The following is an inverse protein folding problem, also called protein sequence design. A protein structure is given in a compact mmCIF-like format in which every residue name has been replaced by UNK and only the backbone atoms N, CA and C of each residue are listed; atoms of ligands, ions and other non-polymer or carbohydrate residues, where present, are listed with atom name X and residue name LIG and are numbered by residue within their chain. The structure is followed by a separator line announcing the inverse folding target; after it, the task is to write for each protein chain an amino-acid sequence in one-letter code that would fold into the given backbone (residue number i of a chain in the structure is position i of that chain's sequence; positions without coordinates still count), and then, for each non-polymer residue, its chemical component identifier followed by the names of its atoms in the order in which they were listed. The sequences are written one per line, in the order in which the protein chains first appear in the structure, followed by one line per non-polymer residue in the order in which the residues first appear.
data_IF_677443576144
#
_entry.id   IF_677443576144
#
_cell.length_a   1.000
_cell.length_b   1.000
_cell.length_c   1.000
_cell.angle_alpha   90.00
_cell.angle_beta   90.00
_cell.angle_gamma   90.00
#
_symmetry.space_group_name_H-M   'P 1'
#
loop_
_entity.id
_entity.type
_entity.pdbx_description
1 polymer ?
#
# COMPACT_ATOMS: atom_id res chain seq x y z
N UNK A 1 -15.15 -15.35 -60.63
CA UNK A 1 -15.25 -16.80 -59.99
C UNK A 1 -13.43 -16.00 -59.34
N UNK A 2 -13.70 -15.58 -57.83
CA UNK A 2 -12.83 -16.07 -56.57
C UNK A 2 -13.22 -15.38 -55.39
N UNK A 3 -14.13 -15.67 -54.28
CA UNK A 3 -14.55 -15.50 -53.21
C UNK A 3 -13.61 -15.51 -52.20
N UNK A 4 -13.62 -14.63 -51.91
CA UNK A 4 -12.31 -14.10 -50.19
C UNK A 4 -13.56 -13.59 -49.70
N UNK A 5 -13.99 -14.70 -48.59
CA UNK A 5 -14.49 -14.06 -47.57
C UNK A 5 -13.64 -13.67 -46.36
N UNK A 6 -13.77 -12.35 -45.58
CA UNK A 6 -13.25 -11.40 -44.70
C UNK A 6 -14.27 -11.15 -44.02
N UNK A 7 -14.11 -11.67 -43.06
CA UNK A 7 -15.17 -11.92 -42.04
C UNK A 7 -14.89 -10.32 -41.13
N UNK A 8 -15.30 -9.54 -40.98
CA UNK A 8 -15.14 -8.40 -40.14
C UNK A 8 -15.88 -8.63 -38.83
N UNK A 9 -14.99 -9.09 -37.96
CA UNK A 9 -15.55 -9.42 -36.66
C UNK A 9 -14.74 -7.54 -35.61
N UNK A 10 -15.56 -6.53 -35.96
CA UNK A 10 -15.78 -5.55 -35.12
C UNK A 10 -15.83 -5.70 -33.41
N UNK A 11 -14.24 -5.88 -33.03
CA UNK A 11 -13.84 -5.82 -31.62
C UNK A 11 -14.27 -4.77 -31.48
N UNK A 12 -15.33 -5.00 -30.68
CA UNK A 12 -15.94 -4.06 -29.19
C UNK A 12 -14.68 -3.20 -28.10
N UNK A 13 -14.70 -2.11 -28.38
CA UNK A 13 -13.59 -1.38 -27.54
C UNK A 13 -14.23 -0.92 -26.95
N UNK A 14 -14.62 -1.46 -25.44
CA UNK A 14 -14.87 -1.06 -24.73
C UNK A 14 -13.92 0.17 -23.89
N UNK A 15 -14.15 1.44 -24.34
CA UNK A 15 -13.65 2.43 -24.02
C UNK A 15 -13.77 2.73 -22.33
N UNK A 16 -12.85 2.12 -21.52
CA UNK A 16 -13.12 2.14 -20.20
C UNK A 16 -12.63 3.66 -19.41
N UNK A 17 -13.63 4.32 -19.91
CA UNK A 17 -13.56 5.76 -19.33
C UNK A 17 -13.34 5.80 -17.49
N UNK A 18 -12.05 5.86 -17.15
CA UNK A 18 -11.29 6.66 -16.03
C UNK A 18 -10.24 6.03 -15.23
N UNK A 19 -9.46 6.51 -15.96
CA UNK A 19 -7.72 6.21 -14.66
C UNK A 19 -7.62 7.30 -14.21
N UNK A 20 -8.60 7.52 -13.27
CA UNK A 20 -7.81 8.38 -11.75
C UNK A 20 -8.54 8.11 -10.53
N UNK A 21 -7.62 7.03 -9.97
CA UNK A 21 -7.83 6.19 -8.78
C UNK A 21 -6.63 5.67 -8.36
N UNK A 22 -5.27 6.69 -8.71
CA UNK A 22 -3.92 5.52 -8.43
C UNK A 22 -2.91 6.31 -7.94
N UNK A 23 -2.95 7.81 -8.16
CA UNK A 23 -1.98 8.54 -7.81
C UNK A 23 -1.68 9.77 -6.36
N UNK A 24 -2.36 9.06 -5.35
CA UNK A 24 -2.73 9.55 -4.08
C UNK A 24 -1.27 9.61 -3.36
N UNK A 25 -0.28 8.79 -3.29
CA UNK A 25 0.66 8.34 -2.29
C UNK A 25 1.96 8.36 -3.12
N UNK A 26 2.30 8.92 -3.96
CA UNK A 26 3.39 8.65 -4.74
C UNK A 26 4.37 9.95 -5.49
N UNK A 27 3.83 11.00 -4.48
CA UNK A 27 4.13 12.48 -5.04
C UNK A 27 5.32 13.01 -3.97
N UNK A 28 6.50 12.94 -3.72
CA UNK A 28 7.37 14.24 -3.35
C UNK A 28 7.15 15.40 -3.96
N UNK A 29 6.06 16.10 -3.55
CA UNK A 29 6.33 17.62 -3.51
C UNK A 29 6.30 17.96 -2.14
N UNK A 30 7.38 19.09 -2.06
CA UNK A 30 7.61 19.75 -1.60
C UNK A 30 7.56 19.78 -0.09
N UNK A 31 8.52 19.37 0.85
CA UNK A 31 9.38 19.74 2.07
C UNK A 31 8.39 19.19 3.19
N UNK A 32 7.68 17.60 3.26
CA UNK A 32 7.17 17.37 4.20
C UNK A 32 7.81 17.88 5.26
N UNK A 33 6.91 18.95 6.36
CA UNK A 33 7.81 19.10 7.53
C UNK A 33 7.78 17.31 8.16
N UNK A 34 8.72 16.99 9.14
CA UNK A 34 8.61 16.13 9.63
C UNK A 34 7.57 15.63 10.12
N UNK A 35 6.34 14.75 10.19
CA UNK A 35 5.23 14.51 10.62
C UNK A 35 5.13 15.27 12.11
N UNK A 36 4.13 16.14 11.97
CA UNK A 36 4.12 16.82 13.52
C UNK A 36 3.12 15.52 14.19
N UNK A 37 3.56 15.01 14.99
CA UNK A 37 2.56 13.44 15.72
C UNK A 37 1.83 14.44 16.71
N UNK A 38 0.66 15.07 16.50
CA UNK A 38 -0.65 14.97 18.09
C UNK A 38 -0.30 14.64 18.81
N UNK A 39 0.30 12.90 18.49
CA UNK A 39 0.27 12.54 19.62
C UNK A 39 0.91 10.97 19.46
N UNK A 40 2.03 10.74 20.52
CA UNK A 40 3.01 9.59 20.30
C UNK A 40 3.28 9.07 21.90
N UNK A 41 3.34 7.97 21.99
CA UNK A 41 3.94 7.17 22.79
C UNK A 41 5.14 6.26 22.57
N UNK A 42 5.83 5.82 23.48
CA UNK A 42 7.07 4.92 23.32
C UNK A 42 6.43 3.51 24.41
N UNK A 43 6.53 2.49 23.56
CA UNK A 43 5.64 1.34 23.64
C UNK A 43 6.92 0.28 23.71
N UNK A 44 6.44 -0.81 24.67
CA UNK A 44 7.11 -2.46 24.78
C UNK A 44 6.24 -3.53 24.15
N UNK A 45 5.72 -3.82 22.67
CA UNK A 45 4.97 -4.56 22.61
C UNK A 45 5.72 -5.98 23.56
N UNK A 46 4.57 -6.86 23.74
CA UNK A 46 5.55 -7.86 24.18
C UNK A 46 4.52 -9.45 23.49
N UNK A 47 5.31 -10.01 23.43
CA UNK A 47 4.75 -11.16 22.31
C UNK A 47 4.50 -12.28 23.54
N UNK A 48 2.97 -12.82 22.97
CA UNK A 48 2.21 -13.80 23.78
C UNK A 48 2.64 -15.17 23.32
N UNK A 49 3.27 -16.04 24.30
CA UNK A 49 3.30 -17.33 23.81
C UNK A 49 2.16 -17.81 23.78
N UNK A 50 1.54 -18.54 22.75
CA UNK A 50 0.87 -19.28 22.71
C UNK A 50 0.47 -20.53 23.57
N UNK A 51 0.28 -21.05 24.47
CA UNK A 51 0.62 -22.02 25.58
C UNK A 51 -0.64 -22.88 25.42
N UNK A 52 -0.87 -23.52 24.67
CA UNK A 52 -2.18 -24.86 24.13
C UNK A 52 -2.18 -25.17 22.86
N UNK A 53 -2.55 -26.60 22.38
CA UNK A 53 -2.53 -27.24 21.75
C UNK A 53 -3.62 -26.91 20.52
N UNK A 54 -3.70 -25.69 20.32
CA UNK A 54 -5.10 -25.16 19.25
C UNK A 54 -4.31 -24.01 18.88
N UNK A 55 -3.06 -23.29 18.82
CA UNK A 55 -2.35 -22.58 18.18
C UNK A 55 -1.64 -23.13 17.18
N UNK A 56 -2.55 -22.79 15.58
CA UNK A 56 -1.19 -22.66 14.77
C UNK A 56 0.25 -22.53 14.52
N UNK A 57 0.65 -22.64 13.54
CA UNK A 57 2.30 -22.41 14.34
C UNK A 57 2.30 -21.25 13.78
N UNK A 58 1.85 -20.67 12.78
CA UNK A 58 1.51 -18.75 12.92
C UNK A 58 1.03 -17.98 13.21
N UNK A 59 0.45 -18.30 13.88
CA UNK A 59 -0.92 -17.45 14.79
C UNK A 59 0.28 -16.86 15.60
N UNK A 60 0.31 -15.44 15.75
CA UNK A 60 1.26 -14.38 16.57
C UNK A 60 -0.13 -13.77 17.26
N UNK A 61 0.54 -13.17 18.69
CA UNK A 61 -0.20 -12.17 19.54
C UNK A 61 0.60 -11.09 20.21
N UNK A 62 0.57 -10.35 20.18
CA UNK A 62 1.42 -8.92 21.18
C UNK A 62 0.13 -8.46 22.12
N UNK A 63 0.87 -8.18 23.06
CA UNK A 63 0.16 -6.86 24.09
C UNK A 63 0.50 -5.39 24.11
N UNK A 64 0.01 -4.55 23.41
CA UNK A 64 0.49 -3.68 23.21
C UNK A 64 -0.08 -2.68 24.51
N UNK A 65 0.36 -1.60 24.87
CA UNK A 65 0.38 -0.61 25.82
C UNK A 65 -0.54 1.09 24.94
N UNK A 66 -1.43 1.00 25.19
CA UNK A 66 -2.23 2.41 23.94
C UNK A 66 -2.47 2.91 25.29
N UNK A 67 -1.97 4.36 25.67
CA UNK A 67 -2.34 5.52 26.83
C UNK A 67 -2.76 4.59 27.93
N UNK A 68 -1.70 4.21 28.37
CA UNK A 68 -1.97 3.46 29.74
C UNK A 68 -3.16 1.86 30.00
N UNK A 69 -4.21 1.45 28.46
CA UNK A 69 -4.31 0.84 29.03
C UNK A 69 -4.11 -0.67 27.44
N UNK A 70 -4.24 -1.47 28.57
CA UNK A 70 -3.33 -2.92 27.39
C UNK A 70 -4.51 -3.41 26.90
N UNK A 71 -3.99 -3.69 25.48
CA UNK A 71 -4.83 -4.13 24.17
C UNK A 71 -3.84 -5.74 23.81
N UNK A 72 -4.26 -6.91 23.50
CA UNK A 72 -3.77 -7.95 22.83
C UNK A 72 -4.50 -7.64 21.46
N UNK A 73 -3.47 -7.72 20.75
CA UNK A 73 -3.53 -7.93 18.91
C UNK A 73 -3.62 -9.34 18.77
N UNK A 74 -4.38 -10.22 17.46
CA UNK A 74 -4.32 -11.34 17.12
C UNK A 74 -3.61 -11.41 15.57
N UNK A 75 -2.86 -11.69 15.49
CA UNK A 75 -2.29 -11.82 14.15
C UNK A 75 -2.25 -13.16 13.41
N UNK A 76 -2.62 -13.27 12.25
CA UNK A 76 -2.30 -14.65 11.06
C UNK A 76 -1.64 -13.84 9.75
N UNK A 77 -0.65 -14.79 8.84
CA UNK A 77 -0.34 -14.34 7.97
C UNK A 77 -0.91 -13.76 7.04
N UNK A 78 -0.95 -13.17 5.97
CA UNK A 78 -1.47 -12.01 5.17
C UNK A 78 -1.86 -12.95 4.15
N UNK A 79 -3.06 -13.47 3.84
CA UNK A 79 -3.54 -14.83 2.61
C UNK A 79 -4.21 -14.26 1.49
N UNK A 80 -4.10 -12.94 1.35
CA UNK A 80 -4.20 -11.99 -0.09
C UNK A 80 -2.97 -12.39 -0.93
N UNK A 81 -3.58 -12.26 -2.12
CA UNK A 81 -2.37 -12.29 -3.39
C UNK A 81 -1.32 -11.09 -2.99
N UNK A 82 -0.56 -11.20 -2.30
CA UNK A 82 0.19 -9.94 -2.06
C UNK A 82 1.69 -10.03 -1.53
N UNK A 83 2.52 -9.66 -2.45
CA UNK A 83 2.70 -8.91 -3.58
C UNK A 83 2.49 -10.46 -4.69
N UNK A 84 2.15 -10.75 -5.84
CA UNK A 84 2.33 -12.00 -7.01
C UNK A 84 3.61 -12.97 -6.80
N UNK A 85 3.22 -13.62 -6.87
CA UNK A 85 4.33 -14.76 -6.91
C UNK A 85 5.74 -15.02 -7.54
N UNK A 86 6.68 -14.75 -7.43
CA UNK A 86 7.78 -14.53 -8.26
C UNK A 86 7.70 -13.11 -8.34
N UNK A 87 7.19 -12.16 -7.67
CA UNK A 87 7.05 -10.32 -8.66
C UNK A 87 8.38 -10.25 -9.19
N UNK A 88 8.13 -9.57 -10.21
CA UNK A 88 9.53 -9.19 -11.11
C UNK A 88 9.81 -7.91 -11.01
N UNK A 89 11.03 -7.59 -10.55
CA UNK A 89 11.40 -6.31 -10.47
C UNK A 89 12.28 -6.22 -11.26
N UNK A 90 12.33 -4.94 -12.22
CA UNK A 90 12.81 -4.31 -13.36
C UNK A 90 13.84 -3.08 -12.74
N UNK A 91 15.14 -3.36 -13.36
CA UNK A 91 15.84 -2.14 -13.23
C UNK A 91 16.93 -2.43 -14.58
N UNK A 92 18.25 -1.29 -14.50
CA UNK A 92 18.75 -1.04 -15.99
C UNK A 92 20.22 -1.42 -15.46
N UNK A 93 21.23 -1.72 -16.54
CA UNK A 93 22.25 -1.73 -16.43
C UNK A 93 23.18 -0.55 -16.55
N UNK A 94 24.20 -0.28 -16.78
CA UNK A 94 24.91 1.00 -17.17
C UNK A 94 25.07 1.62 -18.32
N UNK A 95 24.85 0.46 -19.60
CA UNK A 95 24.04 0.60 -20.75
C UNK A 95 22.91 0.50 -21.19
N UNK A 96 22.18 1.08 -20.10
CA UNK A 96 20.57 1.46 -20.59
C UNK A 96 19.88 0.16 -20.74
N UNK A 97 20.33 -1.01 -20.18
CA UNK A 97 19.52 -2.84 -20.89
C UNK A 97 18.56 -2.99 -19.48
N UNK A 98 17.42 -3.17 -19.99
CA UNK A 98 16.36 -3.58 -18.60
C UNK A 98 16.75 -4.71 -18.29
N UNK A 99 17.09 -4.57 -17.08
CA UNK A 99 17.62 -6.24 -16.50
C UNK A 99 15.98 -6.98 -15.46
N UNK A 100 15.72 -8.34 -15.52
CA UNK A 100 14.49 -8.68 -14.62
C UNK A 100 15.41 -9.43 -13.63
N UNK A 101 14.56 -9.25 -12.20
CA UNK A 101 15.30 -10.23 -11.26
C UNK A 101 14.29 -10.20 -10.56
N UNK A 102 14.21 -11.02 -9.43
CA UNK A 102 12.89 -11.51 -8.59
C UNK A 102 13.52 -12.09 -6.79
N UNK A 103 13.17 -10.95 -6.51
CA UNK A 103 13.58 -10.67 -5.48
C UNK A 103 13.10 -11.59 -4.21
N UNK A 104 13.68 -12.10 -3.20
CA UNK A 104 13.05 -12.80 -2.25
C UNK A 104 12.33 -12.34 -1.45
N UNK A 105 10.90 -12.70 -1.23
CA UNK A 105 9.87 -11.86 -0.32
C UNK A 105 9.94 -12.28 0.82
N UNK A 106 10.21 -11.81 2.16
CA UNK A 106 9.59 -13.07 3.30
C UNK A 106 8.47 -12.40 3.62
N UNK A 107 7.23 -13.32 2.74
CA UNK A 107 5.43 -13.15 2.93
C UNK A 107 5.54 -13.39 4.01
N UNK A 108 6.00 -14.11 5.16
CA UNK A 108 5.93 -14.45 6.26
C UNK A 108 5.48 -13.46 7.52
N UNK A 109 6.16 -12.35 6.73
CA UNK A 109 6.62 -11.48 7.94
C UNK A 109 5.32 -10.56 7.95
N UNK A 110 4.36 -10.31 6.44
CA UNK A 110 3.48 -9.69 6.08
C UNK A 110 1.94 -10.34 7.05
N UNK A 111 1.94 -9.30 8.19
CA UNK A 111 0.17 -9.87 8.82
C UNK A 111 -0.55 -8.59 8.83
N UNK A 112 -1.68 -9.72 9.09
CA UNK A 112 -3.21 -9.19 9.05
C UNK A 112 -4.03 -9.75 10.28
N UNK A 113 -4.59 -8.37 11.21
CA UNK A 113 -5.14 -9.30 12.56
C UNK A 113 -5.91 -7.67 12.79
N UNK A 114 -6.58 -8.30 13.83
CA UNK A 114 -7.43 -7.45 15.14
C UNK A 114 -7.09 -7.54 16.29
N UNK A 115 -7.71 -6.27 17.21
CA UNK A 115 -7.80 -6.24 18.34
C UNK A 115 -8.63 -7.03 19.21
N UNK A 116 -8.07 -7.91 19.76
CA UNK A 116 -8.88 -8.68 20.93
C UNK A 116 -10.07 -7.88 21.70
N UNK A 117 -11.82 -8.02 21.48
CA UNK A 117 -12.72 -7.65 22.30
C UNK A 117 -13.18 -5.86 21.13
N UNK A 118 -12.77 -5.71 20.46
CA UNK A 118 -12.58 -4.52 19.71
C UNK A 118 -13.56 -4.73 18.32
N UNK A 119 -14.93 -4.82 18.17
CA UNK A 119 -15.64 -4.74 16.65
C UNK A 119 -14.53 -3.77 16.15
N UNK A 120 -15.14 -4.07 14.51
CA UNK A 120 -14.00 -3.68 13.51
C UNK A 120 -12.83 -3.06 13.93
N UNK A 121 -11.91 -3.14 14.55
CA UNK A 121 -10.60 -3.42 14.59
C UNK A 121 -9.80 -4.07 13.08
N UNK A 122 -8.31 -3.04 12.55
CA UNK A 122 -7.93 -3.67 12.33
C UNK A 122 -6.53 -3.38 12.11
N UNK A 123 -5.48 -4.64 12.32
CA UNK A 123 -4.24 -4.05 12.27
C UNK A 123 -3.72 -5.37 11.25
N UNK A 124 -2.69 -4.35 10.86
CA UNK A 124 -1.93 -4.84 9.41
C UNK A 124 -0.47 -4.18 9.92
N UNK A 125 0.60 -5.81 9.89
CA UNK A 125 1.80 -5.32 10.42
C UNK A 125 2.89 -6.13 9.53
N UNK A 126 3.97 -5.59 9.86
CA UNK A 126 5.33 -6.36 9.17
C UNK A 126 6.26 -6.72 10.58
N UNK A 127 6.51 -7.98 10.67
CA UNK A 127 6.99 -8.42 11.76
C UNK A 127 8.66 -8.73 11.65
N UNK A 128 9.13 -8.83 10.56
CA UNK A 128 10.79 -9.01 10.18
C UNK A 128 11.95 -7.95 11.21
N UNK A 129 11.68 -6.97 11.51
CA UNK A 129 12.52 -6.28 11.58
C UNK A 129 11.59 -5.56 13.07
N UNK A 130 10.83 -5.88 13.88
CA UNK A 130 10.29 -5.33 14.97
C UNK A 130 8.37 -5.00 14.30
N UNK A 131 7.88 -4.39 15.07
CA UNK A 131 6.46 -4.09 14.25
C UNK A 131 6.78 -2.50 13.59
N UNK A 132 6.57 -3.08 12.72
CA UNK A 132 5.58 -2.42 11.62
C UNK A 132 4.88 -1.54 11.00
N UNK A 133 4.11 -0.80 11.51
CA UNK A 133 2.44 -0.96 9.97
C UNK A 133 1.46 -0.04 11.08
N UNK A 134 0.17 -0.46 10.84
CA UNK A 134 -0.94 0.39 11.41
C UNK A 134 -2.08 -0.73 12.11
N UNK A 135 -2.69 0.13 12.87
CA UNK A 135 -3.76 -0.31 13.89
C UNK A 135 -4.98 1.00 13.85
N UNK A 136 -6.06 -0.24 13.36
CA UNK A 136 -7.23 1.14 13.84
C UNK A 136 -8.21 0.38 15.27
N UNK A 137 -8.27 0.98 16.39
CA UNK A 137 -8.57 0.66 17.45
C UNK A 137 -9.66 1.98 17.80
N UNK A 138 -11.00 0.78 17.57
CA UNK A 138 -12.32 1.99 17.75
C UNK A 138 -12.42 2.92 16.48
N UNK A 139 -12.61 3.97 16.77
CA UNK A 139 -12.45 5.28 15.56
C UNK A 139 -11.28 5.83 15.71
N UNK A 140 -9.87 5.02 16.25
CA UNK A 140 -8.52 5.94 15.66
C UNK A 140 -7.73 5.26 14.95
N UNK A 141 -7.08 5.76 14.56
CA UNK A 141 -6.06 5.40 13.07
C UNK A 141 -4.24 5.60 14.14
N UNK A 142 -3.57 4.36 14.13
CA UNK A 142 -2.23 4.38 14.81
C UNK A 142 -1.02 3.77 13.89
N UNK A 143 -0.09 4.54 13.75
CA UNK A 143 1.10 4.24 13.05
C UNK A 143 2.09 3.63 14.26
N UNK A 144 2.54 2.57 13.97
CA UNK A 144 3.72 1.52 15.25
C UNK A 144 5.20 1.57 14.41
N UNK A 145 6.15 2.09 14.83
CA UNK A 145 7.81 1.79 13.83
C UNK A 145 8.36 1.08 14.96
N UNK A 146 9.56 0.67 14.67
CA UNK A 146 11.01 0.46 15.81
C UNK A 146 11.28 1.78 16.40
N UNK A 147 11.77 2.03 17.08
CA UNK A 147 12.24 2.75 17.87
C UNK A 147 14.11 2.82 17.61
N UNK A 148 14.29 3.73 17.27
CA UNK A 148 15.86 3.78 16.41
C UNK A 148 16.42 3.54 18.07
N UNK A 149 17.43 2.78 17.82
CA UNK A 149 18.82 2.63 18.85
C UNK A 149 18.13 1.91 20.09
N UNK A 150 17.26 1.31 19.84
CA UNK A 150 16.72 0.67 21.43
C UNK A 150 17.38 -1.07 21.42
N UNK A 151 17.58 -1.49 22.18
CA UNK A 151 17.84 -2.64 22.81
C UNK A 151 16.86 -3.66 23.03
N UNK A 152 15.75 -3.09 23.62
CA UNK A 152 14.74 -3.61 24.30
C UNK A 152 13.58 -3.61 23.40
N UNK A 153 13.19 -4.00 22.42
CA UNK A 153 12.06 -3.96 21.36
C UNK A 153 10.89 -3.00 21.89
N UNK A 154 11.81 -1.91 21.44
CA UNK A 154 11.07 -0.46 22.04
C UNK A 154 10.45 0.13 20.58
N UNK A 155 8.96 1.05 20.48
CA UNK A 155 8.37 1.28 19.45
C UNK A 155 7.79 2.22 19.43
N UNK A 156 7.89 2.63 18.31
CA UNK A 156 7.22 4.56 18.38
C UNK A 156 5.54 4.21 18.16
N UNK A 157 4.52 4.49 19.25
CA UNK A 157 3.32 4.48 18.92
C UNK A 157 2.64 5.56 18.14
N UNK A 158 2.07 6.41 17.39
CA UNK A 158 1.63 7.32 16.94
C UNK A 158 0.39 7.54 16.40
N UNK A 159 -0.50 9.09 16.58
CA UNK A 159 -1.70 8.82 16.36
C UNK A 159 -1.28 8.83 14.50
N UNK A 160 -2.34 8.54 13.77
CA UNK A 160 -2.52 9.22 12.18
C UNK A 160 -3.44 9.93 12.35
N UNK A 161 -3.61 11.08 12.35
CA UNK A 161 -4.67 12.10 12.05
C UNK A 161 -5.04 11.91 10.53
N UNK A 162 -6.60 11.65 10.17
CA UNK A 162 -6.68 11.95 9.03
C UNK A 162 -6.40 12.91 8.22
N UNK A 163 -5.56 12.86 7.10
CA UNK A 163 -5.50 14.04 6.43
C UNK A 163 -6.35 14.79 6.28
N UNK A 164 -6.10 15.99 6.37
CA UNK A 164 -6.85 17.11 6.19
C UNK A 164 -7.32 17.07 4.54
N UNK A 165 -7.98 17.26 3.43
CA UNK A 165 -8.27 16.81 2.47
C UNK A 165 -7.38 18.27 1.55
N UNK A 166 -6.45 17.36 1.14
CA UNK A 166 -5.48 18.13 0.70
C UNK A 166 -5.89 18.31 -1.20
N UNK A 167 -6.28 19.53 -1.67
CA UNK A 167 -6.69 19.55 -2.69
C UNK A 167 -5.78 20.16 -3.39
N UNK A 168 -4.37 18.61 -3.60
CA UNK A 168 -3.37 19.04 -4.51
C UNK A 168 -3.76 18.69 -5.85
N UNK A 169 -3.78 19.71 -6.68
CA UNK A 169 -3.97 19.61 -8.06
C UNK A 169 -5.68 19.69 -8.66
N UNK A 170 -6.26 19.58 -8.07
CA UNK A 170 -7.56 19.73 -8.12
C UNK A 170 -8.05 21.69 -7.67
N UNK A 171 -9.10 22.25 -8.93
CA UNK A 171 -9.46 23.70 -8.53
C UNK A 171 -10.95 22.82 -7.78
N UNK A 172 -10.53 23.46 -6.18
CA UNK A 172 -12.46 23.09 -5.63
C UNK A 172 -13.54 23.10 -6.36
N UNK A 173 -14.07 23.96 -7.44
CA UNK A 173 -15.60 23.62 -7.93
C UNK A 173 -15.66 22.37 -8.50
N UNK A 174 -14.19 21.85 -9.31
CA UNK A 174 -13.86 20.74 -9.84
C UNK A 174 -14.05 19.37 -9.07
N UNK A 175 -13.29 19.34 -8.12
CA UNK A 175 -13.72 18.60 -7.12
C UNK A 175 -15.24 18.60 -6.53
N UNK A 176 -15.20 19.76 -6.12
CA UNK A 176 -17.16 19.80 -5.81
C UNK A 176 -18.02 18.66 -6.34
N UNK A 177 -18.27 19.27 -7.99
CA UNK A 177 -18.68 18.64 -9.11
C UNK A 177 -18.91 17.42 -9.30
N UNK A 178 -17.02 16.66 -9.42
CA UNK A 178 -17.01 14.90 -9.02
C UNK A 178 -17.87 14.65 -8.27
N UNK A 179 -17.72 15.24 -6.91
CA UNK A 179 -17.85 14.79 -5.67
C UNK A 179 -19.58 14.75 -5.49
N UNK A 180 -20.21 15.48 -6.16
CA UNK A 180 -21.74 15.59 -6.31
C UNK A 180 -22.19 14.56 -7.83
N UNK A 181 -21.65 14.58 -8.79
CA UNK A 181 -21.59 13.36 -9.79
C UNK A 181 -21.55 11.88 -9.57
N UNK A 182 -20.27 12.21 -8.20
CA UNK A 182 -20.25 10.47 -7.85
C UNK A 182 -21.20 10.16 -7.02
N UNK A 183 -22.30 11.02 -6.01
CA UNK A 183 -22.63 11.10 -5.39
C UNK A 183 -24.57 10.85 -5.80
N UNK A 184 -24.53 10.84 -7.07
CA UNK A 184 -25.67 10.92 -7.91
C UNK A 184 -26.08 9.79 -8.32
N UNK A 185 -24.86 9.33 -8.65
CA UNK A 185 -24.66 7.40 -9.51
C UNK A 185 -24.41 6.52 -8.88
N UNK A 186 -24.92 6.61 -7.19
CA UNK A 186 -25.46 6.11 -5.89
C UNK A 186 -26.66 5.34 -6.11
N UNK A 187 -27.13 5.77 -7.00
CA UNK A 187 -28.09 4.95 -7.42
C UNK A 187 -28.57 3.51 -8.16
N UNK A 188 -27.16 3.31 -8.32
CA UNK A 188 -26.82 2.32 -8.88
C UNK A 188 -26.47 0.74 -7.77
N UNK A 189 -27.30 0.43 -6.96
CA UNK A 189 -26.92 -0.73 -5.80
C UNK A 189 -25.13 -1.54 -6.55
N UNK A 190 -24.15 -1.32 -6.40
CA UNK A 190 -22.92 -2.06 -6.65
C UNK A 190 -23.20 -3.12 -5.55
N UNK A 191 -23.12 -4.35 -7.01
CA UNK A 191 -23.01 -5.74 -5.28
C UNK A 191 -22.14 -6.16 -5.49
N UNK A 192 -21.92 -6.19 -3.83
CA UNK A 192 -20.93 -6.66 -3.04
C UNK A 192 -20.33 -7.99 -3.23
N UNK A 193 -21.36 -8.87 -4.08
CA UNK A 193 -21.34 -9.98 -3.62
C UNK A 193 -19.85 -10.74 -4.76
N UNK A 194 -18.76 -9.66 -5.43
CA UNK A 194 -17.67 -10.34 -6.15
C UNK A 194 -16.02 -9.65 -5.07
N UNK A 195 -15.44 -10.55 -4.84
CA UNK A 195 -14.41 -9.50 -4.52
C UNK A 195 -12.99 -9.11 -5.90
N UNK A 196 -12.80 -7.73 -6.29
CA UNK A 196 -12.53 -7.25 -6.74
C UNK A 196 -10.90 -7.07 -6.26
N UNK A 197 -10.15 -6.96 -7.73
CA UNK A 197 -8.71 -6.86 -7.65
C UNK A 197 -8.02 -5.58 -8.32
N UNK A 198 -7.14 -5.08 -8.25
CA UNK A 198 -6.56 -4.42 -8.36
C UNK A 198 -4.82 -4.44 -8.57
N UNK A 199 -4.80 -4.91 -10.01
CA UNK A 199 -3.34 -5.48 -9.86
C UNK A 199 -2.37 -3.62 -10.31
N UNK A 200 -1.70 -3.74 -9.58
CA UNK A 200 -0.62 -2.77 -9.12
C UNK A 200 0.68 -2.94 -10.21
N UNK A 201 1.03 -2.00 -10.70
CA UNK A 201 2.40 -2.01 -11.58
C UNK A 201 2.90 -0.86 -11.08
N UNK A 202 4.41 -0.61 -10.16
CA UNK A 202 4.94 0.64 -9.72
C UNK A 202 6.34 0.96 -10.42
N UNK A 203 6.52 2.05 -10.86
CA UNK A 203 7.82 2.51 -11.60
C UNK A 203 8.14 3.67 -10.18
N UNK A 204 9.49 3.71 -9.86
CA UNK A 204 9.86 4.37 -9.23
C UNK A 204 10.96 5.71 -10.02
N UNK A 205 10.88 6.69 -9.87
CA UNK A 205 11.90 7.28 -10.42
C UNK A 205 13.20 7.65 -9.67
N UNK A 206 14.06 8.04 -10.68
CA UNK A 206 15.41 8.05 -10.58
C UNK A 206 15.90 8.70 -9.48
N UNK A 207 14.70 10.11 -9.11
CA UNK A 207 14.62 11.05 -7.47
C UNK A 207 14.67 10.60 -6.28
N UNK A 208 13.77 9.88 -6.72
CA UNK A 208 13.40 9.08 -5.53
C UNK A 208 14.23 8.02 -5.08
N UNK A 209 14.47 7.16 -6.40
CA UNK A 209 15.63 6.10 -6.00
C UNK A 209 17.11 6.79 -5.27
N UNK A 210 17.31 7.58 -5.64
CA UNK A 210 18.44 8.83 -5.11
C UNK A 210 18.27 8.38 -3.65
N UNK A 211 17.18 9.44 -3.51
CA UNK A 211 16.48 9.84 -2.50
C UNK A 211 16.88 9.22 -1.44
N UNK A 212 16.26 7.66 -1.48
CA UNK A 212 15.81 6.89 -0.80
C UNK A 212 17.80 5.72 -0.37
N UNK A 213 18.69 6.86 -1.01
CA UNK A 213 19.22 6.05 -0.78
C UNK A 213 20.52 5.16 -1.70
N UNK A 214 19.69 5.17 -2.95
CA UNK A 214 20.27 4.66 -4.37
C UNK A 214 20.46 2.96 -3.95
N UNK A 215 19.68 1.98 -3.11
CA UNK A 215 19.23 0.69 -2.84
C UNK A 215 18.43 -0.39 -3.56
N UNK A 216 18.17 -0.92 -4.15
CA UNK A 216 17.40 -1.81 -5.13
C UNK A 216 16.72 -2.47 -4.31
N UNK A 217 17.27 -3.54 -3.03
CA UNK A 217 16.85 -3.95 -2.67
C UNK A 217 15.25 -3.03 -1.54
N UNK A 218 16.19 -2.41 -0.86
CA UNK A 218 15.48 -1.05 0.26
C UNK A 218 14.29 -0.90 -0.63
N UNK A 219 14.18 0.04 -2.08
CA UNK A 219 13.51 0.42 -2.15
C UNK A 219 12.43 -0.48 -2.64
N UNK A 220 12.73 -1.70 -3.03
CA UNK A 220 11.52 -2.61 -3.02
C UNK A 220 10.52 -3.35 -2.05
N UNK A 221 11.48 -2.97 -0.55
CA UNK A 221 11.10 -3.57 0.44
C UNK A 221 10.27 -2.21 0.90
N UNK A 222 10.20 -1.36 0.41
CA UNK A 222 9.81 0.02 0.99
C UNK A 222 8.43 0.20 0.20
N UNK A 223 8.72 -0.31 -1.13
CA UNK A 223 7.62 -0.23 -1.85
C UNK A 223 6.17 -1.52 -1.36
N UNK A 224 6.88 -2.23 -1.00
CA UNK A 224 6.05 -3.56 -0.44
C UNK A 224 5.62 -3.41 1.05
N UNK A 225 6.37 -2.48 1.79
CA UNK A 225 5.55 -1.82 3.14
C UNK A 225 4.39 -0.69 2.49
N UNK A 226 4.70 -0.01 1.97
CA UNK A 226 3.70 0.75 1.15
C UNK A 226 2.16 0.44 0.80
N UNK A 227 2.92 -1.03 -0.51
CA UNK A 227 1.27 -1.59 -0.99
C UNK A 227 0.50 -2.27 0.43
N UNK A 228 1.48 -3.04 1.04
CA UNK A 228 0.77 -3.62 2.21
C UNK A 228 -0.18 -3.05 2.76
N UNK A 229 0.36 -1.54 3.45
CA UNK A 229 -0.24 -0.77 4.03
C UNK A 229 -1.11 0.09 3.20
N UNK A 230 -1.40 0.47 1.73
CA UNK A 230 -2.54 0.21 1.12
C UNK A 230 -3.72 -0.41 0.99
N UNK A 231 -3.38 -1.87 1.18
CA UNK A 231 -4.55 -2.90 1.62
C UNK A 231 -5.56 -2.01 2.62
N UNK A 232 -5.28 -1.15 3.86
CA UNK A 232 -6.15 -1.25 4.57
C UNK A 232 -7.46 -0.42 3.89
N UNK A 233 -6.96 0.70 2.91
CA UNK A 233 -7.58 1.37 2.64
C UNK A 233 -9.11 0.75 1.70
N UNK A 234 -8.66 -0.04 0.46
CA UNK A 234 -8.87 -0.56 -0.28
C UNK A 234 -10.01 -2.25 0.79
N UNK A 235 -9.66 -2.33 1.67
CA UNK A 235 -10.45 -3.46 2.51
C UNK A 235 -12.04 -2.64 2.86
N UNK A 236 -11.92 -1.23 2.72
CA UNK A 236 -13.88 -0.70 2.95
C UNK A 236 -14.01 -0.93 1.63
N UNK A 237 -13.79 -1.47 0.66
CA UNK A 237 -14.80 -1.38 -1.14
C UNK A 237 -14.60 -2.74 -1.11
N UNK A 238 -14.21 -3.87 -0.45
CA UNK A 238 -13.99 -5.76 -0.81
C UNK A 238 -13.07 -5.31 -2.15
N UNK A 239 -12.01 -4.75 -2.30
CA UNK A 239 -11.03 -4.82 -2.98
C UNK A 239 -9.79 -5.55 -2.81
N UNK A 240 -9.27 -6.10 -3.65
CA UNK A 240 -7.41 -6.67 -3.11
C UNK A 240 -6.16 -5.79 -3.70
N UNK A 241 -5.92 -5.28 -3.49
CA UNK A 241 -4.53 -4.62 -4.44
C UNK A 241 -3.54 -6.22 -4.19
N UNK A 242 -3.01 -6.35 -5.82
CA UNK A 242 -2.26 -7.46 -6.04
C UNK A 242 -1.09 -6.48 -6.89
N UNK A 243 0.00 -6.55 -6.41
CA UNK A 243 1.30 -6.16 -7.04
C UNK A 243 1.90 -6.76 -7.84
N UNK A 244 1.83 -6.61 -8.97
CA UNK A 244 2.51 -7.51 -10.09
C UNK A 244 3.77 -7.35 -10.95
N UNK A 245 4.05 -6.16 -10.25
CA UNK A 245 5.57 -5.51 -11.16
C UNK A 245 6.12 -4.32 -10.48
N UNK A 246 7.40 -4.24 -10.35
CA UNK A 246 7.67 -2.92 -9.81
C UNK A 246 9.53 -2.87 -10.89
N UNK A 247 9.37 -1.64 -10.83
CA UNK A 247 10.48 -1.31 -11.96
C UNK A 247 10.76 0.03 -11.16
N UNK A 248 12.39 0.23 -10.83
CA UNK A 248 13.21 1.10 -10.42
C UNK A 248 14.35 1.33 -12.20
N UNK A 249 13.95 3.23 -11.95
CA UNK A 249 14.63 3.84 -12.52
C UNK A 249 16.01 4.43 -12.23
N UNK A 250 16.86 3.41 -12.16
CA UNK A 250 18.01 3.34 -11.29
C UNK A 250 19.51 4.03 -11.95
N UNK A 251 19.37 4.41 -13.41
CA UNK A 251 20.28 4.69 -14.41
C UNK A 251 19.88 6.30 -14.63
N UNK A 252 18.07 6.78 -14.59
CA UNK A 252 17.92 7.55 -15.15
C UNK A 252 17.13 7.88 -15.75
N UNK A 253 15.80 8.57 -15.93
CA UNK A 253 14.68 8.81 -16.17
C UNK A 253 14.76 8.39 -17.35
N UNK A 254 13.92 7.66 -18.62
CA UNK A 254 13.34 7.28 -19.50
C UNK A 254 12.99 8.77 -20.61
N UNK A 255 12.26 9.26 -19.62
CA UNK A 255 11.78 10.64 -20.61
C UNK A 255 11.37 11.94 -18.87
N UNK A 256 11.69 13.01 -19.59
CA UNK A 256 11.43 14.11 -18.45
C UNK A 256 9.77 13.81 -17.46
N UNK A 257 10.19 13.71 -16.25
CA UNK A 257 9.20 13.77 -15.55
C UNK A 257 8.89 15.23 -15.01
N UNK A 258 7.78 15.74 -15.43
CA UNK A 258 7.32 16.73 -15.02
C UNK A 258 6.26 16.39 -13.86
N UNK A 259 6.14 18.47 -12.95
CA UNK A 259 5.39 18.12 -11.96
C UNK A 259 3.90 18.37 -12.20
N UNK A 260 3.56 18.17 -14.03
CA UNK A 260 2.11 19.06 -14.35
C UNK A 260 1.51 17.18 -14.82
N UNK A 261 0.78 16.81 -13.78
CA UNK A 261 -0.20 15.43 -13.71
C UNK A 261 -0.85 15.33 -14.46
N UNK A 262 -1.01 16.31 -15.82
CA UNK A 262 -1.73 16.26 -16.99
C UNK A 262 -1.45 15.87 -18.42
N UNK A 263 0.19 15.25 -18.21
CA UNK A 263 1.05 14.51 -19.26
C UNK A 263 1.29 13.14 -19.91
N UNK A 264 0.47 11.97 -18.93
CA UNK A 264 0.81 11.11 -18.98
C UNK A 264 -0.06 10.55 -20.06
N UNK A 265 0.54 10.62 -20.81
CA UNK A 265 0.07 9.60 -22.92
C UNK A 265 1.19 8.67 -22.65
N UNK A 266 0.17 7.82 -21.91
CA UNK A 266 1.34 6.31 -22.28
C UNK A 266 0.96 5.94 -23.76
N UNK A 267 2.39 6.10 -24.51
CA UNK A 267 3.03 5.86 -26.19
C UNK A 267 2.31 4.53 -26.26
#
# INVERSE_FOLDING_TARGET
MARGSGGLHKWLVLQLTNPVILLGFLLPTSSFPAPEYTWYEVITPRQLLLLGGKAKKDDLSYTLNVSGKGYVIQLKPRKDDFPVKNLPLFTYSSQGRRIESHPYIPLECYQEGHVDGVANSLVVLKTCSGLTGFLSIRDRNYGIEPFHDSSAFQHLLYLINEPKPCMCGMRAPVAKRQAEELRAERGTRRDPRHPKYIELYIVVDEKLFQFEGANETRMAYLILDIVNLMGVHFRVLHTSIVLIGLEIWNTGNPFEVTNNVGLFKLL
#
